data_IF_390993866011
#
_entry.id   IF_390993866011
#
_cell.length_a   1.000
_cell.length_b   1.000
_cell.length_c   1.000
_cell.angle_alpha   90.00
_cell.angle_beta   90.00
_cell.angle_gamma   90.00
#
_symmetry.space_group_name_H-M   'P 1'
#
loop_
_entity.id
_entity.type
_entity.pdbx_description
1 polymer ?
#
# COMPACT_ATOMS: atom_id res chain seq x y z
N UNK A 1 5.53 -5.41 20.94
CA UNK A 1 5.86 -4.72 19.41
C UNK A 1 4.81 -3.63 18.39
N UNK A 2 5.46 -2.97 18.60
CA UNK A 2 4.80 -1.58 17.99
C UNK A 2 3.92 -2.43 16.81
N UNK A 3 2.68 -1.42 15.91
CA UNK A 3 2.14 -1.68 14.23
C UNK A 3 3.62 -1.10 13.18
N UNK A 4 4.02 0.25 13.91
CA UNK A 4 5.65 0.24 12.74
C UNK A 4 6.56 -1.25 12.88
N UNK A 5 6.85 -1.75 14.29
CA UNK A 5 7.75 -2.47 14.18
C UNK A 5 7.20 -3.91 13.08
N UNK A 6 6.02 -4.15 13.31
CA UNK A 6 5.08 -5.18 12.45
C UNK A 6 5.10 -4.95 10.83
N UNK A 7 5.18 -3.30 10.78
CA UNK A 7 5.28 -3.33 9.13
C UNK A 7 7.17 -3.53 8.90
N UNK A 8 7.73 -3.28 9.81
CA UNK A 8 9.15 -3.49 9.67
C UNK A 8 9.41 -4.95 9.50
N UNK A 9 8.91 -5.86 10.23
CA UNK A 9 9.42 -7.39 9.88
C UNK A 9 8.35 -7.57 9.02
N UNK A 10 7.35 -7.36 8.28
CA UNK A 10 7.26 -7.80 7.02
C UNK A 10 8.30 -7.29 5.98
N UNK A 11 8.27 -6.28 5.71
CA UNK A 11 9.52 -5.49 5.32
C UNK A 11 10.84 -6.22 4.52
N UNK A 12 11.30 -7.01 5.93
CA UNK A 12 12.13 -7.95 5.79
C UNK A 12 12.04 -9.43 6.23
N UNK A 13 10.84 -9.79 6.11
CA UNK A 13 9.69 -10.84 6.25
C UNK A 13 10.77 -12.01 5.10
N UNK A 14 9.92 -12.94 4.65
CA UNK A 14 9.85 -14.19 3.76
C UNK A 14 8.56 -14.54 3.06
N UNK A 15 8.46 -14.70 2.00
CA UNK A 15 7.44 -15.45 1.08
C UNK A 15 7.82 -16.89 1.55
N UNK A 16 7.27 -17.63 2.21
CA UNK A 16 6.94 -19.05 2.24
C UNK A 16 6.44 -19.97 1.40
N UNK A 17 6.76 -20.83 1.01
CA UNK A 17 6.14 -21.41 -0.42
C UNK A 17 6.75 -21.27 -1.61
N UNK A 18 7.37 -19.98 -1.63
CA UNK A 18 8.56 -19.52 -2.92
C UNK A 18 9.85 -19.50 -2.51
N UNK A 19 9.65 -19.34 -1.34
CA UNK A 19 11.32 -18.97 -0.84
C UNK A 19 11.90 -17.85 -1.02
N UNK A 20 10.99 -16.56 -1.11
CA UNK A 20 11.77 -15.30 -1.43
C UNK A 20 11.93 -14.69 0.01
N UNK A 21 13.26 -13.99 -0.03
CA UNK A 21 13.23 -12.93 0.74
C UNK A 21 13.19 -11.51 0.56
N UNK A 22 12.41 -10.58 0.83
CA UNK A 22 11.33 -9.59 0.68
C UNK A 22 12.87 -8.48 1.33
N UNK A 23 13.73 -8.63 2.51
CA UNK A 23 14.79 -7.88 2.43
C UNK A 23 15.60 -7.73 1.29
N UNK A 24 15.58 -8.46 0.51
CA UNK A 24 16.60 -8.34 -0.66
C UNK A 24 15.87 -7.34 -2.03
N UNK A 25 14.59 -7.12 -1.76
CA UNK A 25 13.60 -6.70 -2.40
C UNK A 25 13.86 -5.19 -2.36
N UNK A 26 14.45 -4.37 -3.40
CA UNK A 26 14.47 -2.95 -3.19
C UNK A 26 13.12 -1.71 -3.31
N UNK A 27 13.39 -0.70 -1.71
CA UNK A 27 11.79 -0.30 -1.96
C UNK A 27 12.72 1.38 -3.07
N UNK A 28 11.37 1.62 -4.03
CA UNK A 28 11.35 2.79 -5.00
C UNK A 28 10.44 3.52 -4.46
N UNK A 29 10.75 4.85 -5.19
CA UNK A 29 9.80 6.01 -4.83
C UNK A 29 8.91 6.02 -6.02
N UNK A 30 7.66 6.56 -5.61
CA UNK A 30 6.30 6.00 -6.80
C UNK A 30 7.37 7.31 -7.23
N UNK A 31 6.62 6.90 -9.36
CA UNK A 31 7.27 7.71 -9.97
C UNK A 31 5.99 9.08 -9.74
N UNK A 32 5.17 9.35 -9.31
CA UNK A 32 4.26 10.99 -9.44
C UNK A 32 4.23 11.54 -8.27
N UNK A 33 4.40 10.55 -7.04
CA UNK A 33 3.90 11.02 -5.66
C UNK A 33 4.78 11.90 -4.77
N UNK A 34 5.26 12.27 -4.51
CA UNK A 34 6.74 12.76 -3.91
C UNK A 34 6.31 11.83 -2.40
N UNK A 35 7.78 11.32 -1.92
CA UNK A 35 7.17 10.93 -0.43
C UNK A 35 7.13 9.64 0.10
N UNK A 36 6.42 8.89 -1.25
CA UNK A 36 5.93 8.02 -1.34
C UNK A 36 6.67 6.72 -1.71
N UNK A 37 6.93 5.76 -1.15
CA UNK A 37 7.90 4.66 -1.28
C UNK A 37 7.16 3.68 -1.31
N UNK A 38 7.77 2.37 -2.49
CA UNK A 38 6.77 1.32 -2.54
C UNK A 38 7.79 0.03 -2.59
N UNK A 39 7.18 -1.13 -2.05
CA UNK A 39 8.35 -2.39 -2.20
C UNK A 39 7.22 -3.24 -2.73
N UNK A 40 7.55 -4.13 -3.70
CA UNK A 40 6.48 -5.22 -4.05
C UNK A 40 6.84 -6.64 -3.96
N UNK A 41 6.11 -7.09 -3.17
CA UNK A 41 6.67 -8.38 -2.27
C UNK A 41 6.12 -9.30 -2.98
N UNK A 42 4.81 -9.60 -3.67
CA UNK A 42 4.39 -10.35 -4.42
C UNK A 42 4.09 -9.70 -5.64
N UNK A 43 4.34 -10.03 -6.97
CA UNK A 43 3.78 -10.32 -8.28
C UNK A 43 3.04 -10.91 -8.97
N UNK A 44 2.85 -10.48 -10.46
CA UNK A 44 2.35 -11.32 -11.15
C UNK A 44 3.14 -12.77 -11.18
N UNK A 45 4.42 -12.54 -11.30
CA UNK A 45 5.28 -13.67 -11.27
C UNK A 45 5.15 -14.74 -10.58
N UNK A 46 4.35 -14.54 -9.54
CA UNK A 46 4.26 -15.25 -8.08
C UNK A 46 2.99 -16.06 -8.74
N UNK A 47 1.91 -15.08 -8.85
CA UNK A 47 0.65 -15.46 -9.37
C UNK A 47 0.01 -15.78 -10.43
N UNK A 48 0.71 -15.96 -11.57
CA UNK A 48 0.21 -16.26 -12.78
C UNK A 48 -0.65 -14.75 -13.33
N UNK A 49 -1.16 -13.24 -12.55
CA UNK A 49 -1.59 -12.23 -13.20
C UNK A 49 -2.45 -11.49 -12.11
N UNK A 50 -2.72 -12.98 -11.01
CA UNK A 50 -3.90 -12.94 -10.10
C UNK A 50 -3.88 -11.65 -9.48
N UNK A 51 -3.20 -11.65 -8.74
CA UNK A 51 -2.81 -10.51 -7.61
C UNK A 51 -1.47 -9.68 -7.16
N UNK A 52 -1.33 -8.77 -7.05
CA UNK A 52 -0.38 -8.60 -6.42
C UNK A 52 -0.10 -7.92 -4.91
N UNK A 53 0.66 -7.98 -4.46
CA UNK A 53 0.79 -7.19 -2.78
C UNK A 53 2.16 -6.43 -2.66
N UNK A 54 1.87 -5.00 -1.75
CA UNK A 54 3.10 -4.28 -1.73
C UNK A 54 3.21 -3.55 -0.39
N UNK A 55 4.11 -3.08 -0.17
CA UNK A 55 4.65 -2.43 1.01
C UNK A 55 4.21 -0.89 0.68
N UNK A 56 3.76 -0.05 1.32
CA UNK A 56 3.59 1.34 1.01
C UNK A 56 4.09 2.06 1.87
N UNK A 57 5.14 3.14 2.17
CA UNK A 57 5.03 4.48 3.27
C UNK A 57 4.91 5.75 2.16
N UNK A 58 3.82 5.89 3.28
CA UNK A 58 3.47 7.58 2.83
C UNK A 58 4.32 8.91 3.79
N UNK A 59 5.37 9.06 3.52
CA UNK A 59 6.11 10.17 4.64
C UNK A 59 5.26 11.75 5.34
N UNK A 60 5.74 11.90 6.43
CA UNK A 60 4.53 12.35 6.98
C UNK A 60 3.94 13.69 5.93
N UNK A 61 2.96 14.47 6.35
CA UNK A 61 2.52 15.55 5.38
C UNK A 61 2.61 14.96 3.95
N UNK A 62 2.85 13.81 3.28
CA UNK A 62 2.74 13.72 2.09
C UNK A 62 1.54 12.92 1.87
N UNK A 63 1.08 12.85 0.08
CA UNK A 63 -0.03 11.96 0.05
C UNK A 63 0.24 11.66 -1.65
N UNK A 64 -0.95 9.99 -1.71
CA UNK A 64 -1.02 9.57 -2.93
C UNK A 64 -2.00 10.50 -3.85
N UNK A 65 -1.87 11.19 -4.62
CA UNK A 65 -2.98 12.41 -5.16
C UNK A 65 -4.19 11.49 -5.58
N UNK A 66 -4.93 12.41 -6.04
CA UNK A 66 -5.90 11.60 -6.54
C UNK A 66 -5.56 10.86 -8.22
N UNK A 67 -6.23 9.72 -7.87
CA UNK A 67 -5.84 8.51 -9.03
C UNK A 67 -6.87 8.13 -8.91
N UNK A 68 -7.15 7.12 -10.09
CA UNK A 68 -7.58 5.85 -10.23
C UNK A 68 -6.96 4.68 -10.89
N UNK A 69 -7.32 3.22 -10.73
CA UNK A 69 -6.64 2.17 -11.51
C UNK A 69 -8.61 1.73 -12.27
N UNK A 70 -7.89 1.41 -13.58
CA UNK A 70 -8.86 1.28 -14.32
C UNK A 70 -9.58 -0.56 -14.12
N UNK A 71 -8.47 -1.05 -14.12
CA UNK A 71 -8.72 -2.48 -14.57
C UNK A 71 -8.36 -3.60 -12.75
N UNK A 72 -8.16 -2.98 -11.89
CA UNK A 72 -7.64 -3.49 -10.43
C UNK A 72 -8.66 -3.11 -9.10
N UNK A 73 -9.49 -4.30 -8.55
CA UNK A 73 -9.62 -3.74 -7.08
C UNK A 73 -8.45 -3.76 -6.44
N UNK A 74 -8.62 -2.74 -5.64
CA UNK A 74 -7.55 -1.91 -4.75
C UNK A 74 -7.72 -2.32 -3.31
N UNK A 75 -6.83 -3.17 -2.37
CA UNK A 75 -7.28 -3.34 -0.76
C UNK A 75 -5.96 -2.50 0.20
N UNK A 76 -6.85 -1.72 0.99
CA UNK A 76 -5.23 -1.30 1.75
C UNK A 76 -5.94 -1.52 3.37
N UNK A 77 -4.79 -2.23 4.05
CA UNK A 77 -4.52 -2.64 4.73
C UNK A 77 -3.95 -1.59 5.63
N UNK A 78 -4.08 -0.49 6.33
CA UNK A 78 -3.53 0.50 7.02
C UNK A 78 -2.99 -0.10 8.89
N UNK A 79 -1.32 0.16 8.43
CA UNK A 79 -0.72 -0.72 10.01
C UNK A 79 -0.43 -0.16 10.72
N UNK A 80 0.21 1.66 10.27
CA UNK A 80 0.72 2.42 11.04
C UNK A 80 0.39 3.63 10.65
N UNK A 81 0.34 4.62 11.28
CA UNK A 81 0.14 6.04 11.14
C UNK A 81 -1.03 6.41 11.01
N UNK A 82 -1.93 7.70 10.48
CA UNK A 82 -3.05 8.15 10.60
C UNK A 82 -2.90 9.14 9.29
N UNK A 83 -3.86 9.63 8.84
CA UNK A 83 -4.72 10.56 7.79
C UNK A 83 -6.09 10.07 7.38
N UNK A 84 -6.17 10.61 6.15
CA UNK A 84 -7.44 10.69 5.17
C UNK A 84 -7.69 10.14 3.91
N UNK A 85 -8.17 9.25 3.42
CA UNK A 85 -8.90 9.21 2.25
C UNK A 85 -10.17 9.48 1.71
N UNK A 86 -9.88 9.89 0.87
CA UNK A 86 -10.95 10.74 -0.29
C UNK A 86 -11.54 10.27 -1.34
N UNK A 87 -12.41 9.91 -1.39
CA UNK A 87 -13.43 9.22 -2.88
C UNK A 87 -14.33 10.35 -3.18
N UNK A 88 -14.74 10.02 -4.52
CA UNK A 88 -15.77 11.60 -4.82
C UNK A 88 -16.76 11.54 -3.80
N UNK A 89 -17.19 10.62 -2.85
CA UNK A 89 -18.54 11.12 -2.09
C UNK A 89 -17.82 10.92 -0.55
N UNK A 90 -17.01 10.04 -0.29
CA UNK A 90 -16.81 10.43 0.59
C UNK A 90 -14.96 10.84 1.48
N UNK A 91 -15.02 11.14 2.73
CA UNK A 91 -13.96 11.18 3.33
C UNK A 91 -14.04 10.11 4.78
N UNK A 92 -12.88 9.58 4.60
CA UNK A 92 -13.03 8.71 5.96
C UNK A 92 -11.36 9.03 5.96
N UNK A 93 -11.48 8.52 7.90
CA UNK A 93 -10.01 8.63 8.04
C UNK A 93 -9.32 6.95 8.36
N UNK A 94 -7.70 7.40 7.81
CA UNK A 94 -6.89 6.01 8.12
C UNK A 94 -6.27 5.93 9.35
N UNK A 95 -6.37 4.81 9.85
CA UNK A 95 -5.57 4.81 11.00
C UNK A 95 -5.26 3.33 11.17
N UNK A 96 -4.21 3.13 12.37
CA UNK A 96 -3.87 1.56 12.47
C UNK A 96 -5.49 0.67 12.42
N UNK A 97 -5.48 -0.29 11.77
CA UNK A 97 -6.92 -1.39 12.32
C UNK A 97 -7.51 -1.21 10.89
N UNK A 98 -7.59 0.10 10.19
CA UNK A 98 -8.57 0.29 9.18
C UNK A 98 -8.11 -0.51 7.89
N UNK A 99 -8.97 -0.94 7.21
CA UNK A 99 -9.07 -1.62 6.15
C UNK A 99 -10.16 -1.38 4.68
N UNK A 100 -9.42 -0.82 3.79
CA UNK A 100 -10.12 0.25 2.94
C UNK A 100 -10.69 -0.49 1.44
N UNK A 101 -11.85 -0.47 0.67
CA UNK A 101 -11.15 -1.37 -0.58
C UNK A 101 -12.01 -0.72 -1.12
N UNK A 102 -11.46 -0.56 -3.23
CA UNK A 102 -11.32 0.49 -4.01
C UNK A 102 -11.89 -0.43 -5.10
N UNK A 103 -13.10 -0.62 -5.60
CA UNK A 103 -13.41 -0.82 -6.45
C UNK A 103 -12.50 -0.22 -8.04
N UNK A 104 -12.40 -1.24 -9.00
CA UNK A 104 -11.89 -0.52 -10.66
C UNK A 104 -12.64 0.88 -10.64
N UNK A 105 -11.99 1.67 -10.89
CA UNK A 105 -12.28 3.03 -11.55
C UNK A 105 -12.59 4.02 -10.38
N UNK A 106 -12.74 3.46 -9.23
CA UNK A 106 -12.90 5.17 -8.06
C UNK A 106 -11.53 5.58 -8.27
N UNK A 107 -12.22 6.86 -8.02
CA UNK A 107 -11.12 7.92 -7.70
C UNK A 107 -10.47 7.93 -6.14
N UNK A 108 -9.90 8.35 -5.67
CA UNK A 108 -9.19 8.12 -4.28
C UNK A 108 -7.96 9.26 -4.38
N UNK A 109 -7.87 9.63 -2.59
CA UNK A 109 -6.26 10.18 -2.51
C UNK A 109 -6.02 10.26 -1.30
N UNK A 110 -5.29 9.80 -0.94
CA UNK A 110 -4.84 9.18 0.69
C UNK A 110 -3.70 10.57 1.22
N UNK A 111 -3.91 11.09 2.25
CA UNK A 111 -3.19 12.05 2.59
C UNK A 111 -2.39 11.77 4.38
N UNK A 112 -1.40 11.86 4.50
CA UNK A 112 -0.74 11.21 5.33
C UNK A 112 -0.81 12.39 6.65
N UNK A 113 -1.26 12.23 8.36
CA UNK A 113 -0.75 13.26 8.76
C UNK A 113 0.44 13.37 9.37
N UNK A 114 1.21 13.37 10.73
CA UNK A 114 2.22 13.87 11.35
C UNK A 114 3.71 12.75 11.10
N UNK A 115 2.33 11.57 11.39
CA UNK A 115 3.73 10.30 11.40
C UNK A 115 4.21 9.65 10.02
N UNK A 116 3.35 10.28 9.02
CA UNK A 116 2.73 9.09 8.05
C UNK A 116 2.15 8.15 7.95
N UNK A 117 1.89 7.28 6.75
CA UNK A 117 1.53 6.24 7.13
C UNK A 117 1.47 4.78 6.24
N UNK A 118 1.99 3.58 7.20
CA UNK A 118 2.66 2.26 6.42
C UNK A 118 1.03 1.85 6.34
N UNK A 119 1.58 1.30 4.74
CA UNK A 119 -0.44 0.40 3.94
C UNK A 119 0.46 -0.90 3.77
N UNK A 120 -0.50 -1.72 3.74
CA UNK A 120 -0.37 -3.14 2.68
C UNK A 120 -1.56 -3.05 2.03
N UNK A 121 -0.95 -2.45 0.36
CA UNK A 121 -2.02 -2.47 -0.14
C UNK A 121 -1.32 -4.02 -1.43
N UNK A 122 -3.12 -4.18 -2.11
CA UNK A 122 -3.46 -5.56 -2.84
C UNK A 122 -4.44 -5.04 -3.63
N UNK A 123 -3.79 -5.43 -5.07
CA UNK A 123 -4.34 -5.11 -6.55
C UNK A 123 -4.64 -6.62 -7.18
N UNK A 124 -6.15 -6.83 -7.09
CA UNK A 124 -6.36 -7.67 -8.06
C UNK A 124 -6.92 -7.45 -9.15
N UNK A 125 -6.88 -7.60 -10.75
CA UNK A 125 -5.75 -8.76 -10.94
C UNK A 125 -4.21 -7.88 -10.86
N UNK A 126 -3.42 -8.46 -10.34
CA UNK A 126 -2.29 -7.95 -9.86
C UNK A 126 -1.63 -6.76 -11.01
N UNK A 127 -1.14 -5.80 -9.99
CA UNK A 127 -0.67 -4.16 -10.49
C UNK A 127 0.85 -4.34 -10.99
N UNK A 128 1.46 -5.09 -10.52
CA UNK A 128 3.06 -5.66 -11.00
C UNK A 128 3.04 -7.08 -11.33
#
# INVERSE_FOLDING_TARGET
MSSRETFDAFSNGKLTGLEKSFGDITWYLHPKFEGVEMKDIITSEETEGKFSFHLVKIAPEKKIGLHIHENQLETHEVIFGEGLCKTEDNECAYKSGRIAIFPAKTKREITAGAEGIYIFAKFIPALK
#
